data_IF_463029591577
#
_entry.id   IF_463029591577
#
_cell.length_a   1.000
_cell.length_b   1.000
_cell.length_c   1.000
_cell.angle_alpha   90.00
_cell.angle_beta   90.00
_cell.angle_gamma   90.00
#
_symmetry.space_group_name_H-M   'P 1'
#
loop_
_entity.id
_entity.type
_entity.pdbx_description
1 polymer ?
#
# COMPACT_ATOMS: atom_id res chain seq x y z
N UNK A 1 1.47 17.14 20.36
CA UNK A 1 1.31 15.69 19.11
C UNK A 1 0.57 15.73 17.68
N UNK A 2 1.61 16.57 16.94
CA UNK A 2 1.48 16.19 15.12
C UNK A 2 2.47 15.71 15.10
N UNK A 3 3.90 15.07 15.18
CA UNK A 3 4.52 14.23 14.94
C UNK A 3 3.97 12.92 14.73
N UNK A 4 3.66 12.33 15.68
CA UNK A 4 3.20 10.95 16.04
C UNK A 4 2.54 10.47 14.61
N UNK A 5 1.37 11.44 14.35
CA UNK A 5 0.39 10.77 13.10
C UNK A 5 1.06 10.95 11.32
N UNK A 6 2.09 11.96 11.52
CA UNK A 6 2.81 11.85 10.58
C UNK A 6 3.67 10.60 10.12
N UNK A 7 4.72 10.33 11.60
CA UNK A 7 5.69 8.60 11.27
C UNK A 7 4.44 7.52 11.21
N UNK A 8 3.28 7.72 11.78
CA UNK A 8 2.62 6.37 11.51
C UNK A 8 1.83 6.14 9.98
N UNK A 9 1.72 7.71 9.44
CA UNK A 9 1.48 7.67 7.96
C UNK A 9 2.55 6.84 7.33
N UNK A 10 3.94 7.64 7.23
CA UNK A 10 5.04 7.15 6.76
C UNK A 10 5.40 5.80 6.91
N UNK A 11 4.91 5.32 7.89
CA UNK A 11 5.21 3.03 8.02
C UNK A 11 3.97 2.72 7.63
N UNK A 12 3.08 3.15 7.20
CA UNK A 12 1.35 3.02 6.96
C UNK A 12 2.05 2.64 5.25
N UNK A 13 2.42 3.55 4.45
CA UNK A 13 2.58 3.97 3.00
C UNK A 13 3.71 2.46 2.90
N UNK A 14 4.95 2.60 3.73
CA UNK A 14 5.76 1.62 3.49
C UNK A 14 5.26 0.21 3.73
N UNK A 15 4.57 -0.59 4.72
CA UNK A 15 3.99 -1.37 5.06
C UNK A 15 3.15 -1.12 3.63
N UNK A 16 2.54 -0.83 3.09
CA UNK A 16 1.26 -0.61 1.97
C UNK A 16 2.29 -1.20 1.00
N UNK A 17 3.63 -0.89 0.23
CA UNK A 17 3.94 -1.28 -0.93
C UNK A 17 5.02 -2.34 -0.65
N UNK A 18 5.27 -2.52 0.54
CA UNK A 18 6.10 -3.99 1.06
C UNK A 18 5.07 -5.11 0.61
N UNK A 19 3.84 -5.27 1.00
CA UNK A 19 2.60 -5.88 1.12
C UNK A 19 2.05 -6.22 -0.42
N UNK A 20 1.98 -4.64 -1.28
CA UNK A 20 1.64 -4.98 -2.75
C UNK A 20 2.46 -5.49 -3.56
N UNK A 21 4.53 -5.28 -3.16
CA UNK A 21 5.25 -5.88 -4.26
C UNK A 21 5.71 -7.77 -3.72
N UNK A 22 4.83 -7.87 -2.65
CA UNK A 22 5.02 -9.67 -2.49
C UNK A 22 3.92 -10.00 -2.74
N UNK A 23 2.60 -9.29 -3.14
CA UNK A 23 1.46 -9.75 -3.98
C UNK A 23 1.24 -10.09 -5.42
N UNK A 24 2.13 -8.91 -5.68
CA UNK A 24 2.01 -8.78 -6.99
C UNK A 24 3.17 -9.41 -8.14
N UNK A 25 4.06 -10.45 -6.78
CA UNK A 25 5.33 -10.96 -7.24
C UNK A 25 4.60 -12.25 -6.91
N UNK A 26 3.70 -12.83 -6.35
CA UNK A 26 2.99 -14.48 -6.29
C UNK A 26 1.99 -14.34 -6.99
N UNK A 27 1.08 -13.36 -7.52
CA UNK A 27 -0.21 -13.47 -7.82
C UNK A 27 -0.23 -12.82 -9.60
N UNK A 28 0.28 -11.59 -9.65
CA UNK A 28 0.53 -11.22 -10.76
C UNK A 28 -0.11 -9.26 -10.66
N UNK A 29 -0.03 -8.65 -11.22
CA UNK A 29 -0.89 -7.01 -10.68
C UNK A 29 -2.28 -7.27 -11.49
N UNK A 30 -2.41 -7.78 -12.45
CA UNK A 30 -4.11 -8.17 -12.63
C UNK A 30 -4.68 -8.66 -11.74
N UNK A 31 -4.36 -9.49 -10.96
CA UNK A 31 -5.03 -10.69 -10.10
C UNK A 31 -5.33 -9.77 -8.47
N UNK A 32 -4.43 -9.47 -8.38
CA UNK A 32 -3.92 -8.10 -7.06
C UNK A 32 -5.24 -7.48 -7.08
N UNK A 33 -5.77 -6.80 -5.90
CA UNK A 33 -6.63 -5.99 -5.77
C UNK A 33 -6.27 -4.99 -4.26
N UNK A 34 -6.81 -3.69 -4.77
CA UNK A 34 -6.31 -2.70 -3.38
C UNK A 34 -7.30 -3.41 -1.93
N UNK A 35 -8.41 -4.49 -2.28
CA UNK A 35 -9.00 -4.69 -1.01
C UNK A 35 -8.30 -6.24 -0.40
N UNK A 36 -7.34 -6.75 -1.36
CA UNK A 36 -6.41 -7.76 -0.63
C UNK A 36 -5.66 -7.09 -0.10
N UNK A 37 -4.70 -5.98 -0.72
CA UNK A 37 -3.43 -5.32 -0.12
C UNK A 37 -4.32 -4.94 1.44
N UNK A 38 -5.71 -4.41 1.56
CA UNK A 38 -5.76 -3.90 2.71
C UNK A 38 -6.12 -5.20 3.87
N UNK A 39 -6.53 -5.54 3.03
CA UNK A 39 -7.04 -7.21 4.19
C UNK A 39 -6.00 -7.90 4.49
N UNK A 40 -4.86 -7.79 3.95
CA UNK A 40 -3.26 -8.53 4.12
C UNK A 40 -2.52 -7.42 5.56
N UNK A 41 -3.03 -6.20 5.32
CA UNK A 41 -2.80 -5.55 6.65
C UNK A 41 -3.92 -5.47 7.63
N UNK A 42 -4.95 -5.64 7.50
CA UNK A 42 -6.05 -5.61 8.74
C UNK A 42 -6.17 -4.29 8.29
N UNK A 43 -6.32 -3.17 7.58
CA UNK A 43 -6.79 -2.07 7.59
C UNK A 43 -7.75 -1.66 6.40
N UNK A 44 -8.57 -0.68 6.66
CA UNK A 44 -9.71 -0.17 5.80
C UNK A 44 -9.00 0.56 4.77
N UNK A 45 -9.88 0.62 3.93
CA UNK A 45 -9.65 1.63 2.27
C UNK A 45 -9.15 3.12 2.43
N UNK A 46 -10.04 3.63 3.49
CA UNK A 46 -9.70 4.65 3.90
C UNK A 46 -8.25 5.02 4.55
N UNK A 47 -7.63 3.96 4.84
CA UNK A 47 -6.41 4.51 5.24
C UNK A 47 -5.69 3.94 3.95
N UNK A 48 -5.59 3.77 2.76
CA UNK A 48 -5.00 3.45 1.70
C UNK A 48 -5.03 4.70 0.73
N UNK A 49 -6.05 5.06 0.32
CA UNK A 49 -6.89 5.98 -0.35
C UNK A 49 -6.11 7.70 -0.16
N UNK A 50 -5.89 7.92 0.67
CA UNK A 50 -4.85 8.96 0.98
C UNK A 50 -2.93 9.12 0.51
N UNK A 51 -2.72 7.42 0.60
CA UNK A 51 -1.59 7.25 -0.05
C UNK A 51 -1.35 6.83 -1.43
N UNK A 52 -2.55 6.31 -1.98
CA UNK A 52 -2.33 6.00 -3.15
C UNK A 52 -3.38 6.07 -3.77
N UNK A 53 -4.18 6.61 -4.96
CA UNK A 53 -5.35 7.16 -5.04
C UNK A 53 -5.61 5.91 -6.46
N UNK A 54 -4.37 5.24 -7.06
CA UNK A 54 -5.29 3.90 -7.50
C UNK A 54 -4.46 2.70 -7.80
N UNK A 55 -4.19 1.73 -8.20
CA UNK A 55 -3.15 0.77 -7.91
C UNK A 55 -2.17 0.89 -8.84
N UNK A 56 -2.18 1.33 -10.02
CA UNK A 56 -1.81 1.62 -11.17
C UNK A 56 -0.48 2.43 -10.64
N UNK A 57 -0.59 3.64 -9.47
CA UNK A 57 0.27 4.45 -8.83
C UNK A 57 1.05 4.12 -7.83
N UNK A 58 0.13 2.73 -7.05
CA UNK A 58 0.89 2.00 -5.85
C UNK A 58 1.93 0.91 -6.78
N UNK A 59 1.68 0.28 -8.04
CA UNK A 59 2.44 -0.17 -9.03
C UNK A 59 3.96 0.91 -9.05
N UNK A 60 3.40 1.90 -9.60
CA UNK A 60 4.51 2.62 -9.66
C UNK A 60 5.66 2.63 -8.33
N UNK A 61 4.96 3.17 -7.20
CA UNK A 61 5.66 3.35 -6.26
C UNK A 61 6.55 1.64 -5.70
N UNK A 62 5.75 0.77 -5.80
CA UNK A 62 6.49 -0.73 -5.67
C UNK A 62 7.76 -1.17 -6.33
N UNK A 63 7.93 -0.12 -7.62
CA UNK A 63 8.87 -0.39 -8.45
C UNK A 63 9.84 0.42 -8.26
N UNK A 64 9.86 2.08 -7.91
CA UNK A 64 10.48 3.36 -7.61
C UNK A 64 11.08 3.37 -6.47
N UNK A 65 10.53 2.49 -4.92
CA UNK A 65 10.75 2.71 -4.03
C UNK A 65 11.77 1.33 -3.40
N UNK A 66 12.78 1.42 -3.04
CA UNK A 66 13.52 0.27 -1.94
C UNK A 66 12.79 -0.28 -1.64
#
# INVERSE_FOLDING_TARGET
>A
MTHKTIQERIQLRKLIIKTARTLFNERGYDRTTLNQICHSLCIEKEHLLPLFRSKSELLEAVWSEP
#
